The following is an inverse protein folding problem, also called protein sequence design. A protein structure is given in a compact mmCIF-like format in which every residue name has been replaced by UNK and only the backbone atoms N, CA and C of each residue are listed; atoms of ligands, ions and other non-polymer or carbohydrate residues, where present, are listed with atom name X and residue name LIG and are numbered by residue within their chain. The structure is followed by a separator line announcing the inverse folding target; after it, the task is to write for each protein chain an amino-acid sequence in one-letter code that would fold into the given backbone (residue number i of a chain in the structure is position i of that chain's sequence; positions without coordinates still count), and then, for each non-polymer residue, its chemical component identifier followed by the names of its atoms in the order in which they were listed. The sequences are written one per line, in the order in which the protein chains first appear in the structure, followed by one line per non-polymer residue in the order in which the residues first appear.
data_IF_762744468631
#
_entry.id   IF_762744468631
#
_cell.length_a   1.000
_cell.length_b   1.000
_cell.length_c   1.000
_cell.angle_alpha   90.00
_cell.angle_beta   90.00
_cell.angle_gamma   90.00
#
_symmetry.space_group_name_H-M   'P 1'
#
loop_
_entity.id
_entity.type
_entity.pdbx_description
1 polymer ?
#
# COMPACT_ATOMS: atom_id res chain seq x y z
N UNK A 1 33.66 -14.01 -8.68
CA UNK A 1 33.56 -13.94 -8.70
C UNK A 1 32.76 -13.42 -8.75
N UNK A 2 32.96 -14.13 -9.00
CA UNK A 2 31.87 -13.42 -8.86
C UNK A 2 30.75 -13.01 -8.50
N UNK A 3 31.02 -13.24 -8.10
CA UNK A 3 30.17 -13.46 -7.87
C UNK A 3 28.84 -12.95 -7.27
N UNK A 4 29.06 -13.19 -7.65
CA UNK A 4 27.26 -13.62 -7.57
C UNK A 4 26.69 -13.52 -7.15
N UNK A 5 26.66 -12.58 -7.17
CA UNK A 5 25.52 -12.69 -6.95
C UNK A 5 25.02 -12.75 -6.88
N UNK A 6 25.40 -13.21 -6.55
CA UNK A 6 23.76 -14.09 -7.24
C UNK A 6 22.47 -13.61 -7.24
N UNK A 7 22.25 -14.14 -7.04
CA UNK A 7 20.66 -14.20 -7.16
C UNK A 7 20.34 -13.35 -5.64
N UNK A 8 20.50 -12.19 -6.05
CA UNK A 8 20.12 -11.51 -4.99
C UNK A 8 18.36 -11.80 -5.15
N UNK A 9 17.56 -12.26 -4.29
CA UNK A 9 15.94 -12.25 -4.23
C UNK A 9 15.72 -11.27 -4.76
N UNK A 10 14.49 -10.34 -5.30
CA UNK A 10 13.95 -9.22 -5.80
C UNK A 10 14.20 -8.07 -4.87
N UNK A 11 15.06 -7.52 -4.85
CA UNK A 11 15.76 -6.46 -3.81
C UNK A 11 14.57 -5.14 -4.15
N UNK A 12 13.76 -4.65 -3.13
CA UNK A 12 13.09 -3.63 -3.63
C UNK A 12 13.75 -2.45 -3.33
N UNK A 13 14.12 -1.81 -4.62
CA UNK A 13 15.15 -0.32 -5.02
C UNK A 13 14.80 0.70 -3.41
N UNK A 14 15.68 1.12 -2.94
CA UNK A 14 16.37 1.74 -1.96
C UNK A 14 15.00 2.68 -1.82
N UNK A 15 14.59 3.63 -3.16
CA UNK A 15 13.55 4.51 -2.87
C UNK A 15 11.62 4.03 -2.57
N UNK A 16 11.96 3.03 -3.05
CA UNK A 16 10.49 2.40 -2.86
C UNK A 16 11.07 1.23 -1.17
N UNK A 17 12.13 1.38 -0.60
CA UNK A 17 11.69 0.48 0.56
C UNK A 17 10.90 1.54 1.53
N UNK A 18 11.39 3.00 1.24
CA UNK A 18 10.73 3.73 2.45
C UNK A 18 9.14 3.42 2.25
N UNK A 19 8.40 2.51 1.50
CA UNK A 19 7.20 2.01 1.38
C UNK A 19 6.47 0.90 2.29
N UNK A 20 7.78 0.16 2.51
CA UNK A 20 7.74 -1.28 3.24
C UNK A 20 7.38 -0.55 4.44
N UNK A 21 5.89 -1.02 5.23
CA UNK A 21 5.41 -1.08 6.77
C UNK A 21 3.84 -0.68 6.82
N UNK A 22 3.84 -1.00 8.32
CA UNK A 22 1.80 -0.52 8.37
C UNK A 22 1.89 0.88 8.01
N UNK A 23 0.80 0.43 7.68
CA UNK A 23 0.40 2.17 7.49
C UNK A 23 -0.90 2.33 7.53
N UNK A 24 -1.00 3.30 8.88
CA UNK A 24 -3.15 3.66 9.50
C UNK A 24 -2.66 2.56 10.73
N UNK A 25 -4.67 2.87 10.91
CA UNK A 25 -4.44 2.31 12.51
C UNK A 25 -5.26 0.91 12.16
N UNK A 26 -4.90 0.15 12.59
CA UNK A 26 -5.29 -1.44 12.83
C UNK A 26 -6.84 -1.56 13.86
N UNK A 27 -7.93 -1.98 13.50
CA UNK A 27 -9.20 -2.35 14.59
C UNK A 27 -10.62 -2.10 13.55
N UNK A 28 -11.13 -2.25 14.04
CA UNK A 28 -13.15 -2.31 13.78
C UNK A 28 -13.20 -0.74 12.83
N UNK A 29 -13.67 -1.02 12.13
CA UNK A 29 -13.65 0.08 11.15
C UNK A 29 -12.81 1.36 10.36
N UNK A 30 -11.17 0.82 11.24
CA UNK A 30 -10.00 1.48 10.39
C UNK A 30 -9.67 1.11 9.37
N UNK A 31 -8.97 2.09 8.88
CA UNK A 31 -8.01 1.89 7.73
C UNK A 31 -6.93 1.79 7.67
N UNK A 32 -6.24 0.76 6.69
CA UNK A 32 -5.36 0.24 7.04
C UNK A 32 -4.24 -0.51 5.99
N UNK A 33 -3.11 -0.44 5.74
CA UNK A 33 -2.15 -1.27 5.12
C UNK A 33 -0.93 -1.00 5.05
N UNK A 34 -0.97 -2.98 4.84
CA UNK A 34 0.64 -3.41 4.99
C UNK A 34 1.20 -3.75 4.01
N UNK A 35 1.97 -2.89 3.28
CA UNK A 35 2.90 -3.01 2.30
C UNK A 35 4.17 -3.90 2.47
N UNK A 36 4.40 -5.04 1.95
CA UNK A 36 5.66 -6.39 2.55
C UNK A 36 6.72 -5.69 1.50
N UNK A 37 7.93 -6.09 1.68
CA UNK A 37 9.24 -6.02 0.95
C UNK A 37 8.60 -7.13 -0.14
N UNK A 38 8.04 -8.18 -0.10
CA UNK A 38 7.91 -9.02 -1.31
C UNK A 38 7.26 -9.05 -2.12
N UNK A 39 6.35 -7.45 -2.31
CA UNK A 39 5.86 -6.98 -3.31
C UNK A 39 4.13 -7.25 -3.04
N UNK A 40 3.82 -7.56 -1.84
CA UNK A 40 2.26 -8.19 -1.53
C UNK A 40 2.01 -6.53 -0.70
N UNK A 41 0.30 -6.39 -1.11
CA UNK A 41 -0.11 -5.97 -0.09
C UNK A 41 -1.27 -6.21 0.47
N UNK A 42 -1.52 -5.94 1.80
CA UNK A 42 -2.90 -6.15 2.46
C UNK A 42 -3.21 -5.10 3.33
N UNK A 43 -4.60 -5.61 3.47
CA UNK A 43 -5.00 -4.38 4.66
C UNK A 43 -6.75 -4.08 4.73
N UNK A 44 -6.97 -3.04 4.88
CA UNK A 44 -8.83 -2.87 5.21
C UNK A 44 -9.13 -1.37 5.07
N UNK A 45 -10.06 -1.11 4.18
CA UNK A 45 -10.90 -0.19 4.12
C UNK A 45 -11.52 0.43 5.06
N UNK A 46 -11.81 -0.16 6.15
CA UNK A 46 -12.46 -0.02 7.07
C UNK A 46 -13.63 -0.51 7.44
N UNK A 47 -13.97 -1.61 6.04
CA UNK A 47 -14.85 -2.31 5.68
C UNK A 47 -14.53 -4.06 5.04
N UNK A 48 -13.69 -3.31 3.86
CA UNK A 48 -13.31 -4.47 3.34
C UNK A 48 -11.80 -5.09 3.39
N UNK A 49 -11.54 -6.28 3.15
CA UNK A 49 -10.08 -6.74 3.34
C UNK A 49 -9.82 -6.52 2.23
N UNK A 50 -8.55 -5.86 1.75
CA UNK A 50 -7.64 -5.76 0.86
C UNK A 50 -6.67 -6.76 0.65
N UNK A 51 -6.29 -7.00 -0.84
CA UNK A 51 -5.52 -7.99 -0.64
C UNK A 51 -4.90 -7.73 -2.24
N UNK A 52 -3.46 -7.55 -2.39
CA UNK A 52 -2.58 -7.57 -4.05
C UNK A 52 -1.19 -7.25 -4.01
N UNK A 53 -0.97 -6.59 -4.93
CA UNK A 53 0.29 -6.59 -5.54
C UNK A 53 0.92 -4.87 -5.46
N UNK A 54 2.12 -5.03 -5.36
CA UNK A 54 2.55 -3.05 -5.41
C UNK A 54 3.78 -3.40 -6.28
N UNK A 55 4.38 -2.24 -7.27
CA UNK A 55 5.67 -2.04 -7.76
C UNK A 55 5.91 -0.32 -7.89
N UNK A 56 7.28 -0.47 -7.54
CA UNK A 56 7.47 0.81 -7.90
C UNK A 56 7.43 1.59 -9.45
N UNK A 57 6.98 2.72 -9.11
CA UNK A 57 6.95 3.81 -10.46
C UNK A 57 8.13 4.64 -10.60
N UNK A 58 7.59 5.05 -11.28
CA UNK A 58 8.39 6.48 -11.72
C UNK A 58 7.93 7.78 -11.07
N UNK A 59 9.47 8.54 -10.20
CA UNK A 59 9.06 9.32 -9.50
C UNK A 59 9.02 8.82 -8.23
N UNK A 60 8.58 9.06 -7.00
CA UNK A 60 8.66 8.75 -5.50
C UNK A 60 7.13 8.18 -5.42
N UNK A 61 7.10 7.40 -6.22
CA UNK A 61 5.47 6.85 -6.06
C UNK A 61 5.37 5.20 -6.42
N UNK A 62 4.50 4.41 -5.65
CA UNK A 62 4.71 3.16 -5.98
C UNK A 62 3.03 3.05 -6.99
N UNK A 63 3.04 1.90 -7.19
CA UNK A 63 1.25 1.25 -8.38
C UNK A 63 0.98 0.59 -7.70
N UNK A 64 -0.10 0.31 -7.17
CA UNK A 64 -1.50 -1.56 -6.65
C UNK A 64 -1.68 -2.04 -7.49
N UNK A 65 -1.60 -3.04 -7.66
CA UNK A 65 -1.92 -3.90 -8.92
C UNK A 65 -2.38 -4.77 -8.43
N UNK A 66 -3.12 -5.61 -9.50
CA UNK A 66 -4.03 -6.63 -8.86
C UNK A 66 -4.67 -6.65 -7.50
N UNK A 67 -5.34 -5.77 -7.12
CA UNK A 67 -6.62 -5.34 -6.05
C UNK A 67 -7.37 -6.19 -6.00
N UNK A 68 -7.70 -7.07 -5.08
CA UNK A 68 -8.87 -7.87 -4.82
C UNK A 68 -9.41 -6.93 -3.55
N UNK A 69 -10.70 -7.17 -3.08
CA UNK A 69 -11.42 -6.51 -1.95
C UNK A 69 -12.74 -7.65 -1.53
N UNK A 70 -13.48 -7.76 -0.16
CA UNK A 70 -14.46 -8.47 -0.12
C UNK A 70 -15.67 -7.38 -0.39
N UNK A 71 -16.92 -7.76 -0.75
CA UNK A 71 -18.15 -7.05 -1.52
C UNK A 71 -18.63 -6.47 -0.18
N UNK A 72 -18.93 -5.84 1.11
CA UNK A 72 -19.28 -5.55 2.02
C UNK A 72 -20.06 -4.67 2.44
N UNK A 73 -21.49 -4.15 2.89
CA UNK A 73 -21.89 -2.93 2.83
C UNK A 73 -21.69 -2.36 4.19
N UNK A 74 -21.24 -1.21 4.67
CA UNK A 74 -21.22 -1.02 5.79
C UNK A 74 -21.65 0.19 6.00
N UNK A 75 -22.44 0.59 6.51
CA UNK A 75 -22.72 1.63 6.64
C UNK A 75 -22.58 3.09 7.54
N UNK A 76 -21.94 3.74 7.46
CA UNK A 76 -21.39 5.11 8.07
C UNK A 76 -19.91 5.19 7.71
N UNK A 77 -19.56 3.86 7.39
CA UNK A 77 -18.05 3.80 7.22
C UNK A 77 -17.18 4.42 6.22
N UNK A 78 -16.26 4.92 6.16
CA UNK A 78 -15.90 5.90 4.78
C UNK A 78 -14.27 4.67 3.92
N UNK A 79 -14.70 4.03 3.48
CA UNK A 79 -14.40 2.87 2.67
C UNK A 79 -13.59 3.00 1.01
N UNK A 80 -13.20 4.95 1.63
CA UNK A 80 -12.21 5.00 0.06
C UNK A 80 -10.94 4.46 -0.20
N UNK A 81 -10.50 4.07 0.97
CA UNK A 81 -9.36 3.56 0.37
C UNK A 81 -8.85 2.01 -0.03
N UNK A 82 -10.41 1.78 -0.10
CA UNK A 82 -10.48 0.97 -1.29
C UNK A 82 -10.34 1.11 -2.71
N UNK A 83 -10.52 2.17 -3.21
CA UNK A 83 -10.16 2.83 -4.61
C UNK A 83 -8.45 3.00 -4.94
N UNK A 84 -7.87 2.46 -3.83
CA UNK A 84 -6.44 2.54 -4.73
C UNK A 84 -5.74 2.47 -5.55
N UNK A 85 -4.88 2.96 -6.40
CA UNK A 85 -4.61 2.98 -7.71
C UNK A 85 -2.82 3.24 -7.20
N UNK A 86 -2.51 4.33 -6.60
CA UNK A 86 -1.04 4.73 -6.46
C UNK A 86 -1.27 4.97 -4.87
N UNK A 87 0.35 5.17 -4.76
CA UNK A 87 0.45 6.20 -3.53
C UNK A 87 2.30 6.68 -3.17
N UNK A 88 2.26 7.96 -2.51
CA UNK A 88 3.31 8.58 -2.09
C UNK A 88 3.78 8.42 -0.95
N UNK A 89 5.30 8.78 -0.43
CA UNK A 89 5.38 8.52 0.61
C UNK A 89 6.01 10.17 1.48
N UNK A 90 6.15 10.62 2.48
CA UNK A 90 6.60 11.77 2.40
C UNK A 90 6.84 11.70 4.60
N UNK A 91 8.33 11.31 4.45
CA UNK A 91 8.58 10.95 6.26
C UNK A 91 7.47 9.83 6.58
N UNK A 92 6.74 10.07 7.35
CA UNK A 92 5.60 9.06 7.95
C UNK A 92 4.46 8.83 7.74
N UNK A 93 4.33 9.48 6.20
CA UNK A 93 2.62 9.89 6.04
C UNK A 93 2.64 9.02 4.32
N UNK A 94 1.89 8.18 4.49
CA UNK A 94 1.83 6.97 3.05
C UNK A 94 0.72 8.15 2.49
N UNK A 95 0.54 8.76 1.49
CA UNK A 95 -0.76 9.30 0.82
C UNK A 95 -0.95 8.32 -0.51
N UNK A 96 -2.39 8.15 -0.30
CA UNK A 96 -2.66 7.29 -1.03
C UNK A 96 -3.54 7.96 -2.51
N UNK A 97 -3.85 7.76 -3.77
CA UNK A 97 -4.41 7.97 -4.58
C UNK A 97 -5.43 7.23 -5.23
N UNK A 98 -6.45 7.45 -6.10
CA UNK A 98 -7.11 7.08 -7.11
C UNK A 98 -6.53 6.75 -8.59
N UNK A 99 -7.61 6.16 -9.46
CA UNK A 99 -6.60 6.32 -10.36
C UNK A 99 -7.26 7.45 -11.29
N UNK A 100 -7.37 8.50 -10.64
CA UNK A 100 -7.84 10.33 -11.40
C UNK A 100 -6.70 11.22 -10.28
N UNK A 101 -5.48 10.36 -9.81
CA UNK A 101 -4.65 11.05 -8.89
C UNK A 101 -5.35 12.02 -7.91
N UNK A 102 -6.53 11.59 -7.61
CA UNK A 102 -7.31 11.96 -6.05
C UNK A 102 -7.11 11.53 -4.81
N UNK A 103 -6.97 12.22 -4.19
CA UNK A 103 -5.70 11.69 -2.62
C UNK A 103 -7.98 10.99 -1.96
N UNK A 104 -7.34 9.52 -2.02
CA UNK A 104 -8.53 9.10 -0.61
C UNK A 104 -8.26 8.77 -0.01
N UNK A 105 -6.95 8.69 0.97
CA UNK A 105 -6.64 8.34 2.68
C UNK A 105 -5.07 8.91 2.41
N UNK A 106 -4.42 9.56 3.60
CA UNK A 106 -3.57 9.48 4.02
C UNK A 106 -3.22 9.11 5.33
N UNK A 107 -2.33 7.73 5.37
CA UNK A 107 -2.33 6.75 6.71
C UNK A 107 -0.68 7.25 6.79
N UNK A 108 -1.00 7.15 8.61
CA UNK A 108 0.41 7.64 9.00
C UNK A 108 1.06 6.11 9.46
N UNK A 109 2.45 5.98 9.36
CA UNK A 109 3.45 4.88 9.70
C UNK A 109 2.77 4.51 11.22
N UNK A 110 2.80 3.27 11.19
CA UNK A 110 2.45 2.84 12.30
C UNK A 110 3.31 1.54 12.77
N UNK A 111 3.99 0.91 12.05
CA UNK A 111 5.28 -0.20 12.51
C UNK A 111 6.20 -0.34 10.94
#
# INVERSE_FOLDING_TARGET
MSELHPSLPVTVPSAASAFVGTWGTDGAQQSFLVIAADGTVTGSDGCNSLTGRWEPEDGDRIEFDQMASTMMACEGVDTSLGQLDSASVDGDTLTVYDDHDAVVATLPRTA
#
